data_IF_765329627023
#
_entry.id   IF_765329627023
#
_cell.length_a   1.000
_cell.length_b   1.000
_cell.length_c   1.000
_cell.angle_alpha   90.00
_cell.angle_beta   90.00
_cell.angle_gamma   90.00
#
_symmetry.space_group_name_H-M   'P 1'
#
loop_
_entity.id
_entity.type
_entity.pdbx_description
1 polymer ?
#
# COMPACT_ATOMS: atom_id res chain seq x y z
N UNK A 1 -26.86 -45.49 -3.56
CA UNK A 1 -28.27 -45.74 -4.57
C UNK A 1 -29.69 -45.24 -4.23
N UNK A 2 -30.17 -44.20 -4.37
CA UNK A 2 -31.33 -43.95 -4.02
C UNK A 2 -31.58 -43.71 -2.53
N UNK A 3 -32.69 -42.36 -2.13
CA UNK A 3 -32.75 -41.19 -2.76
C UNK A 3 -33.57 -39.95 -1.53
N UNK A 4 -34.03 -39.21 -1.77
CA UNK A 4 -34.66 -38.20 -1.51
C UNK A 4 -35.27 -38.25 0.09
N UNK A 5 -35.34 -37.45 0.70
CA UNK A 5 -36.29 -36.92 1.73
C UNK A 5 -36.40 -36.08 2.64
N UNK A 6 -37.23 -34.69 1.72
CA UNK A 6 -36.83 -33.63 2.46
C UNK A 6 -38.75 -33.66 3.16
N UNK A 7 -38.15 -33.32 4.49
CA UNK A 7 -39.21 -32.96 5.33
C UNK A 7 -39.82 -31.43 5.32
N UNK A 8 -40.84 -31.10 5.16
CA UNK A 8 -41.65 -30.17 4.83
C UNK A 8 -43.00 -30.25 5.88
N UNK A 9 -42.85 -29.50 6.95
CA UNK A 9 -44.57 -29.36 7.81
C UNK A 9 -44.93 -27.58 7.21
N UNK A 10 -45.96 -28.07 6.37
CA UNK A 10 -46.73 -27.06 6.71
C UNK A 10 -47.46 -26.52 7.49
N UNK A 11 -47.74 -25.11 7.98
CA UNK A 11 -49.07 -24.46 8.40
C UNK A 11 -49.61 -23.51 7.53
N UNK A 12 -51.02 -23.87 7.05
CA UNK A 12 -51.88 -23.05 6.41
C UNK A 12 -52.85 -22.43 7.15
N UNK A 13 -52.92 -21.10 7.14
CA UNK A 13 -54.06 -20.51 7.97
C UNK A 13 -54.98 -20.34 6.48
N UNK A 14 -56.32 -21.00 6.60
CA UNK A 14 -57.40 -20.55 5.70
C UNK A 14 -58.56 -19.76 5.99
N UNK A 15 -58.65 -18.84 5.76
CA UNK A 15 -60.36 -18.66 5.77
C UNK A 15 -60.70 -17.90 4.29
N UNK A 16 -61.82 -18.57 3.95
CA UNK A 16 -62.67 -18.67 2.74
C UNK A 16 -63.38 -17.03 2.31
N UNK A 17 -64.26 -16.95 1.43
CA UNK A 17 -64.77 -16.45 1.04
C UNK A 17 -65.26 -15.70 -0.43
N UNK A 18 -66.20 -15.47 -1.35
CA UNK A 18 -66.16 -15.34 -2.31
C UNK A 18 -66.14 -13.86 -3.14
N UNK A 19 -64.84 -13.82 -3.79
CA UNK A 19 -64.83 -11.94 -3.99
C UNK A 19 -62.85 -12.58 -5.15
N UNK A 20 -63.63 -12.15 -6.08
CA UNK A 20 -62.49 -11.65 -6.96
C UNK A 20 -60.98 -12.00 -6.63
N UNK A 21 -60.64 -12.80 -7.03
CA UNK A 21 -58.98 -13.21 -6.57
C UNK A 21 -58.03 -11.83 -7.04
N UNK A 22 -58.26 -10.75 -6.96
CA UNK A 22 -56.78 -9.70 -7.01
C UNK A 22 -55.55 -10.20 -6.09
N UNK A 23 -54.66 -10.03 -7.02
CA UNK A 23 -53.79 -10.62 -5.84
C UNK A 23 -53.04 -9.48 -5.25
N UNK A 24 -52.25 -9.71 -3.75
CA UNK A 24 -52.30 -8.96 -2.73
C UNK A 24 -51.52 -7.96 -3.72
N UNK A 25 -51.43 -6.95 -3.43
CA UNK A 25 -50.00 -5.87 -3.91
C UNK A 25 -48.96 -5.75 -3.09
N UNK A 26 -49.07 -6.39 -1.91
CA UNK A 26 -48.21 -6.06 -0.87
C UNK A 26 -47.62 -7.93 0.06
N UNK A 27 -47.97 -8.80 -1.14
CA UNK A 27 -46.97 -9.86 -1.23
C UNK A 27 -45.67 -10.02 -1.61
N UNK A 28 -45.15 -9.63 -0.21
CA UNK A 28 -43.53 -9.44 -0.68
C UNK A 28 -43.10 -11.13 -0.80
N UNK A 29 -42.63 -11.05 -1.96
CA UNK A 29 -41.75 -12.27 -2.53
C UNK A 29 -40.18 -12.23 -1.50
N UNK A 30 -40.05 -12.88 -0.44
CA UNK A 30 -38.71 -12.84 0.59
C UNK A 30 -38.10 -13.77 -0.65
N UNK A 31 -37.51 -13.72 -1.74
CA UNK A 31 -36.65 -14.48 -2.39
C UNK A 31 -34.74 -13.38 -1.84
N UNK A 32 -34.71 -13.95 -0.61
CA UNK A 32 -33.47 -13.51 -0.34
C UNK A 32 -32.13 -14.41 -0.48
N UNK A 33 -31.39 -14.49 -1.78
CA UNK A 33 -30.50 -15.07 -2.33
C UNK A 33 -29.79 -13.83 -2.67
N UNK A 34 -29.05 -12.99 -2.15
CA UNK A 34 -28.12 -12.12 -2.46
C UNK A 34 -27.29 -13.73 -2.56
N UNK A 35 -26.31 -13.69 -3.72
CA UNK A 35 -25.31 -14.65 -4.10
C UNK A 35 -24.68 -14.22 -2.63
N UNK A 36 -23.85 -15.00 -1.80
CA UNK A 36 -22.53 -14.80 -1.29
C UNK A 36 -21.35 -14.68 -1.29
N UNK A 37 -21.27 -13.59 -2.10
CA UNK A 37 -20.49 -12.75 -2.53
C UNK A 37 -19.32 -12.68 -1.81
N UNK A 38 -18.66 -13.65 -0.42
CA UNK A 38 -17.81 -13.10 0.18
C UNK A 38 -16.50 -12.56 -0.44
N UNK A 39 -16.31 -11.64 -0.04
CA UNK A 39 -14.94 -10.59 -0.92
C UNK A 39 -13.76 -11.19 0.17
N UNK A 40 -14.33 -11.52 1.09
CA UNK A 40 -13.16 -11.54 2.48
C UNK A 40 -12.83 -12.87 1.83
N UNK A 41 -11.45 -13.19 1.37
CA UNK A 41 -11.39 -14.72 1.21
C UNK A 41 -9.97 -15.32 1.85
N UNK A 42 -9.53 -16.30 2.34
CA UNK A 42 -8.81 -16.64 2.73
C UNK A 42 -7.40 -16.85 2.05
N UNK A 43 -6.28 -16.43 2.25
CA UNK A 43 -5.03 -16.71 0.89
C UNK A 43 -5.00 -18.41 1.21
N UNK A 44 -4.89 -19.11 -0.06
CA UNK A 44 -4.15 -20.45 0.25
C UNK A 44 -2.95 -20.75 0.61
N UNK A 45 -1.91 -19.89 -0.49
CA UNK A 45 0.15 -19.92 0.21
C UNK A 45 0.57 -18.84 0.79
N UNK A 46 1.49 -18.58 1.08
CA UNK A 46 2.16 -17.98 1.90
C UNK A 46 2.47 -16.18 1.54
N UNK A 47 2.27 -15.25 2.55
CA UNK A 47 2.19 -13.83 2.25
C UNK A 47 2.94 -13.43 1.28
N UNK A 48 4.71 -14.32 1.06
CA UNK A 48 5.19 -13.85 0.18
C UNK A 48 4.65 -13.81 -1.98
N UNK A 49 4.21 -15.05 -1.76
CA UNK A 49 3.93 -15.29 -3.32
C UNK A 49 2.85 -14.91 -3.55
N UNK A 50 1.36 -14.95 -2.45
CA UNK A 50 0.02 -14.62 -2.74
C UNK A 50 -0.35 -13.65 -1.99
N UNK A 51 0.04 -12.38 -2.50
CA UNK A 51 -0.07 -11.03 -1.68
C UNK A 51 -1.54 -10.72 -2.43
N UNK A 52 -2.29 -10.48 -1.27
CA UNK A 52 -4.21 -10.73 -1.76
C UNK A 52 -4.18 -8.62 -2.23
N UNK A 53 -4.03 -8.58 -3.19
CA UNK A 53 -4.16 -7.13 -3.58
C UNK A 53 -5.99 -6.91 -4.37
N UNK A 54 -6.69 -6.70 -2.78
CA UNK A 54 -7.76 -6.17 -2.39
C UNK A 54 -7.89 -5.41 -1.66
N UNK A 55 -8.49 -3.92 -1.95
CA UNK A 55 -8.25 -3.05 -1.02
C UNK A 55 -9.15 -2.58 -0.10
N UNK A 56 -10.53 -3.65 -0.53
CA UNK A 56 -11.78 -4.55 -0.06
C UNK A 56 -11.19 -5.40 1.01
N UNK A 57 -10.44 -6.51 1.24
CA UNK A 57 -9.75 -7.40 2.19
C UNK A 57 -9.44 -6.82 3.79
N UNK A 58 -9.92 -7.33 4.57
CA UNK A 58 -9.00 -7.31 5.68
C UNK A 58 -7.83 -7.49 5.72
N UNK A 59 -6.98 -6.66 6.57
CA UNK A 59 -5.72 -6.83 7.19
C UNK A 59 -5.68 -8.30 7.90
N UNK A 60 -4.72 -9.45 7.78
CA UNK A 60 -4.25 -9.97 8.45
C UNK A 60 -4.21 -9.97 10.21
N UNK A 61 -5.34 -10.88 10.78
CA UNK A 61 -5.59 -10.27 12.06
C UNK A 61 -3.89 -10.70 13.47
N UNK A 62 -4.16 -9.65 14.06
CA UNK A 62 -2.71 -9.38 14.74
C UNK A 62 -2.28 -10.71 15.23
N UNK A 63 -2.94 -11.73 15.64
CA UNK A 63 -2.81 -13.22 16.16
C UNK A 63 -1.67 -13.74 14.88
N UNK A 64 -1.70 -13.60 13.69
CA UNK A 64 -0.74 -14.23 13.08
C UNK A 64 0.87 -13.25 12.93
N UNK A 65 2.14 -13.97 13.46
CA UNK A 65 2.79 -13.13 13.74
C UNK A 65 4.10 -13.53 12.50
N UNK A 66 4.52 -12.78 11.66
CA UNK A 66 5.45 -13.03 10.69
C UNK A 66 6.51 -12.29 11.31
N UNK A 67 7.43 -13.45 10.93
CA UNK A 67 8.77 -14.13 11.49
C UNK A 67 9.95 -13.88 9.85
N UNK A 68 11.37 -12.79 10.19
CA UNK A 68 12.42 -13.26 9.40
C UNK A 68 13.81 -14.00 9.64
N UNK A 69 13.95 -15.23 9.71
CA UNK A 69 15.17 -15.58 10.35
C UNK A 69 16.37 -15.73 8.78
N UNK A 70 17.80 -15.51 9.06
CA UNK A 70 18.73 -15.51 8.25
C UNK A 70 19.39 -16.68 8.99
N UNK A 71 19.37 -17.78 8.04
CA UNK A 71 20.08 -19.59 7.98
C UNK A 71 21.48 -19.12 7.02
N UNK A 72 22.75 -19.09 8.12
CA UNK A 72 23.86 -19.01 7.58
C UNK A 72 24.43 -20.13 6.63
N UNK A 73 23.93 -21.58 7.19
CA UNK A 73 24.41 -22.69 6.52
C UNK A 73 23.61 -22.56 5.30
N UNK A 74 22.70 -22.51 5.02
CA UNK A 74 21.82 -22.53 3.71
C UNK A 74 21.56 -21.53 2.87
N UNK A 75 22.18 -20.41 3.72
CA UNK A 75 22.92 -18.96 2.75
C UNK A 75 21.15 -18.02 2.11
N UNK A 76 20.24 -18.30 3.05
CA UNK A 76 18.66 -18.16 3.12
C UNK A 76 17.72 -17.49 4.20
N UNK A 77 17.51 -16.39 3.96
CA UNK A 77 16.39 -15.29 4.74
C UNK A 77 14.95 -16.71 4.92
N UNK A 78 14.54 -16.99 5.27
CA UNK A 78 13.75 -17.95 5.66
C UNK A 78 12.46 -17.06 6.79
N UNK A 79 11.46 -16.97 5.77
CA UNK A 79 10.03 -16.19 6.33
C UNK A 79 8.95 -17.33 6.48
N UNK A 80 8.71 -16.93 7.76
CA UNK A 80 7.45 -17.73 8.61
C UNK A 80 5.96 -17.21 8.90
N UNK A 81 5.35 -17.96 8.70
CA UNK A 81 3.97 -17.03 9.43
C UNK A 81 3.41 -18.19 10.90
N UNK A 82 3.47 -17.64 12.29
CA UNK A 82 3.01 -18.73 13.00
C UNK A 82 1.91 -17.94 13.55
N UNK A 83 0.82 -18.92 13.86
CA UNK A 83 -0.59 -18.68 14.85
C UNK A 83 0.00 -19.01 16.15
N UNK A 84 0.81 -18.82 17.61
CA UNK A 84 1.10 -19.12 18.99
C UNK A 84 2.30 -20.00 18.18
N UNK A 85 2.81 -21.33 18.51
CA UNK A 85 3.54 -21.85 18.52
C UNK A 85 3.66 -23.34 16.97
N UNK A 86 2.12 -22.78 16.04
CA UNK A 86 1.84 -23.57 14.93
C UNK A 86 2.07 -22.29 13.66
N UNK A 87 2.69 -23.13 13.29
CA UNK A 87 3.10 -22.95 11.68
C UNK A 87 1.84 -22.25 10.93
N UNK A 88 1.69 -21.41 10.60
CA UNK A 88 -0.15 -21.30 9.74
C UNK A 88 0.25 -21.52 8.36
N UNK A 89 1.38 -21.36 7.62
CA UNK A 89 1.65 -21.31 5.98
C UNK A 89 3.32 -21.83 6.06
N UNK A 90 3.43 -22.57 4.93
CA UNK A 90 4.79 -23.11 4.66
C UNK A 90 5.76 -21.81 4.87
N UNK A 91 7.32 -22.41 4.94
CA UNK A 91 8.38 -21.09 5.20
C UNK A 91 8.43 -20.69 3.90
N UNK A 92 9.06 -19.35 3.38
CA UNK A 92 9.24 -19.00 2.07
C UNK A 92 10.66 -18.78 2.17
N UNK A 93 11.48 -19.46 1.15
CA UNK A 93 13.29 -19.42 1.42
C UNK A 93 13.77 -18.45 0.18
N UNK A 94 14.19 -17.38 0.36
CA UNK A 94 14.36 -16.33 -0.53
C UNK A 94 16.46 -16.38 -0.67
N UNK A 95 16.81 -15.76 -1.30
CA UNK A 95 18.03 -15.61 -1.55
C UNK A 95 18.41 -13.93 -0.63
N UNK A 96 19.35 -13.47 -0.68
CA UNK A 96 19.33 -12.20 -0.19
C UNK A 96 19.11 -11.22 -0.95
N UNK A 97 19.66 -11.97 -2.56
CA UNK A 97 18.87 -10.81 -3.26
C UNK A 97 17.74 -10.55 -3.82
N UNK A 98 16.81 -11.77 -3.23
CA UNK A 98 15.16 -11.73 -3.41
C UNK A 98 14.60 -11.43 -2.32
N UNK A 99 15.36 -11.34 -1.31
CA UNK A 99 14.81 -10.89 -0.01
C UNK A 99 14.58 -9.42 -0.07
N UNK A 100 15.75 -8.82 -0.62
CA UNK A 100 15.96 -7.25 -0.65
C UNK A 100 14.94 -6.77 -1.90
N UNK A 101 14.78 -7.15 -2.82
CA UNK A 101 13.57 -6.66 -4.10
C UNK A 101 12.59 -6.65 -2.86
N UNK A 102 12.33 -7.71 -2.35
CA UNK A 102 10.82 -7.88 -1.86
C UNK A 102 10.66 -7.07 -0.84
N UNK A 103 11.64 -6.58 -0.17
CA UNK A 103 11.72 -5.87 1.07
C UNK A 103 11.68 -4.73 0.46
N UNK A 104 12.37 -3.76 -0.66
CA UNK A 104 12.14 -2.65 -1.04
C UNK A 104 10.41 -2.52 -1.84
N UNK A 105 10.02 -3.53 -2.21
CA UNK A 105 9.05 -3.47 -2.90
C UNK A 105 7.53 -3.22 -1.56
N UNK A 106 7.71 -4.13 -1.04
CA UNK A 106 7.03 -4.03 0.49
C UNK A 106 7.01 -2.55 1.05
N UNK A 107 8.35 -1.93 1.54
CA UNK A 107 8.23 -0.49 1.96
C UNK A 107 7.79 0.26 1.00
N UNK A 108 8.17 0.59 -0.09
CA UNK A 108 7.53 1.31 -0.75
C UNK A 108 5.94 0.74 -1.13
N UNK A 109 5.32 0.36 -1.18
CA UNK A 109 3.52 0.01 -1.17
C UNK A 109 3.45 0.39 0.32
N UNK A 110 4.09 0.24 1.22
CA UNK A 110 3.84 0.81 2.94
C UNK A 110 3.73 2.27 2.56
N UNK A 111 4.68 3.30 2.48
CA UNK A 111 5.39 4.56 1.81
C UNK A 111 4.00 5.34 1.28
N UNK A 112 3.57 4.42 0.00
CA UNK A 112 2.11 4.90 -0.34
C UNK A 112 0.96 4.82 0.24
N UNK A 113 0.89 3.83 0.87
CA UNK A 113 -0.40 3.70 2.05
C UNK A 113 -0.49 4.73 2.86
N UNK A 114 0.73 5.20 3.41
CA UNK A 114 1.04 5.85 4.77
C UNK A 114 0.58 7.66 3.83
N UNK A 115 0.95 7.69 2.67
CA UNK A 115 0.55 9.40 2.01
C UNK A 115 -0.36 9.54 1.47
N UNK A 116 -1.90 8.18 1.43
CA UNK A 116 -3.35 8.08 0.92
C UNK A 116 -3.88 7.93 2.14
N UNK A 117 -3.14 7.84 3.49
CA UNK A 117 -3.66 7.92 4.90
C UNK A 117 -4.52 6.72 5.80
N UNK A 118 -4.26 6.07 4.71
CA UNK A 118 -4.93 4.39 4.72
C UNK A 118 -4.51 4.04 6.37
N UNK A 119 -3.22 4.45 7.15
CA UNK A 119 -3.06 4.09 8.11
C UNK A 119 -3.75 4.81 9.31
N UNK A 120 -4.15 5.82 8.80
CA UNK A 120 -4.23 7.23 9.76
C UNK A 120 -5.23 7.73 10.23
N UNK A 121 -5.91 6.89 10.80
CA UNK A 121 -7.36 7.10 11.40
C UNK A 121 -7.82 8.43 11.87
N UNK A 122 -6.81 9.16 11.89
CA UNK A 122 -6.80 10.17 13.19
C UNK A 122 -6.01 11.36 13.08
N UNK A 123 -4.98 11.47 11.99
CA UNK A 123 -3.47 12.45 11.97
C UNK A 123 -4.32 13.85 10.94
N UNK A 124 -5.48 13.38 10.33
CA UNK A 124 -5.62 15.06 9.35
C UNK A 124 -5.92 16.40 10.40
N UNK A 125 -6.09 16.39 11.54
CA UNK A 125 -6.15 17.55 12.39
C UNK A 125 -5.22 18.07 12.53
N UNK A 126 -3.54 17.70 12.17
CA UNK A 126 -2.77 18.65 12.60
C UNK A 126 -1.50 18.69 11.73
N UNK A 127 -1.97 20.37 10.80
CA UNK A 127 -1.59 20.98 9.76
C UNK A 127 -0.19 20.73 9.33
N UNK A 128 1.23 19.79 9.97
CA UNK A 128 2.41 19.86 9.57
C UNK A 128 2.92 18.34 9.73
N UNK A 129 2.14 17.70 8.91
CA UNK A 129 2.82 16.15 8.41
C UNK A 129 4.31 16.66 8.66
N UNK A 130 5.65 15.93 9.22
CA UNK A 130 6.62 16.00 8.76
C UNK A 130 6.89 14.43 7.83
N UNK A 131 7.03 14.63 7.18
CA UNK A 131 7.24 13.45 6.23
C UNK A 131 8.99 12.57 6.32
N UNK A 132 9.42 13.05 7.61
CA UNK A 132 10.76 12.43 8.13
C UNK A 132 10.54 11.95 9.47
N UNK A 133 9.26 12.77 10.13
CA UNK A 133 9.23 11.83 11.30
C UNK A 133 8.55 10.22 11.48
N UNK A 134 8.29 9.44 10.98
CA UNK A 134 7.84 8.30 11.12
C UNK A 134 8.72 7.11 10.17
N UNK A 135 10.23 7.38 9.83
CA UNK A 135 11.08 6.48 9.36
C UNK A 135 11.79 6.19 10.91
N UNK A 136 11.47 4.64 11.03
CA UNK A 136 11.64 4.18 12.11
C UNK A 136 12.66 3.22 11.94
N UNK A 137 14.02 4.15 11.69
CA UNK A 137 15.20 3.21 11.74
C UNK A 137 15.90 3.15 13.53
N UNK A 138 15.88 1.93 13.37
CA UNK A 138 16.03 1.54 14.86
C UNK A 138 17.37 2.18 15.34
N UNK A 139 17.38 2.80 16.09
CA UNK A 139 18.06 3.60 17.36
C UNK A 139 19.83 3.17 17.35
N UNK A 140 19.68 1.59 17.50
CA UNK A 140 20.63 1.00 18.07
C UNK A 140 21.61 0.76 16.73
N UNK A 141 21.03 0.47 15.76
CA UNK A 141 21.60 0.45 14.34
C UNK A 141 22.69 1.72 14.16
N UNK A 142 21.66 3.03 14.35
CA UNK A 142 21.83 4.54 13.82
C UNK A 142 23.20 4.29 15.14
N UNK A 143 23.39 4.22 16.24
CA UNK A 143 24.10 4.62 16.83
C UNK A 143 25.58 3.76 16.81
N UNK A 144 25.15 2.53 16.62
CA UNK A 144 26.52 1.70 16.12
C UNK A 144 27.17 2.16 14.93
N UNK A 145 26.59 2.40 13.54
CA UNK A 145 27.25 3.05 12.42
C UNK A 145 27.81 4.37 12.61
N UNK A 146 27.09 5.17 12.89
CA UNK A 146 27.08 6.84 12.96
C UNK A 146 27.18 7.63 14.17
N UNK A 147 27.86 6.77 15.51
CA UNK A 147 27.97 7.71 16.59
C UNK A 147 27.35 8.61 17.53
N UNK A 148 25.51 7.94 17.16
CA UNK A 148 24.69 8.62 17.53
C UNK A 148 23.58 8.88 17.03
N UNK A 149 22.56 8.89 17.88
CA UNK A 149 21.17 8.75 17.45
C UNK A 149 20.32 9.86 16.54
N UNK A 150 20.91 10.86 16.78
CA UNK A 150 20.55 12.04 16.14
C UNK A 150 20.37 12.03 14.53
N UNK A 151 19.28 11.77 14.09
CA UNK A 151 19.16 12.47 12.64
C UNK A 151 18.32 14.11 12.81
N UNK A 152 19.32 15.04 11.56
CA UNK A 152 19.37 16.65 11.87
C UNK A 152 18.53 16.84 10.55
N UNK A 153 17.69 16.75 9.70
CA UNK A 153 17.33 16.96 8.07
C UNK A 153 16.69 17.98 7.59
N UNK A 154 17.57 19.16 6.92
CA UNK A 154 16.98 20.31 7.28
C UNK A 154 16.59 20.44 5.71
N UNK A 155 15.45 20.33 5.01
CA UNK A 155 14.96 20.82 3.76
C UNK A 155 15.06 22.20 3.13
N UNK A 156 15.74 22.95 2.53
CA UNK A 156 15.25 24.13 2.01
C UNK A 156 14.80 24.40 0.54
N UNK A 157 14.08 25.29 -0.02
CA UNK A 157 13.97 25.21 -1.40
C UNK A 157 12.62 26.01 -1.71
N UNK A 158 11.80 25.44 -2.65
CA UNK A 158 10.65 26.05 -3.13
C UNK A 158 10.67 25.26 -4.47
N UNK A 159 9.13 24.23 -3.92
CA UNK A 159 8.35 23.63 -5.02
C UNK A 159 7.28 24.29 -5.57
N UNK A 160 7.10 24.34 -6.92
CA UNK A 160 6.23 24.82 -7.67
C UNK A 160 5.50 23.38 -8.31
N UNK A 161 4.57 23.03 -8.50
CA UNK A 161 3.94 22.37 -8.96
C UNK A 161 2.31 22.81 -9.75
N UNK A 162 2.59 22.81 -11.53
CA UNK A 162 1.33 22.79 -12.16
C UNK A 162 0.63 21.97 -12.85
N UNK A 163 -0.64 21.60 -12.10
CA UNK A 163 -0.89 19.90 -13.20
C UNK A 163 -2.55 20.64 -13.67
N UNK A 164 -2.80 20.03 -14.75
CA UNK A 164 -3.61 20.62 -15.89
C UNK A 164 -4.26 19.17 -16.48
N UNK A 165 -5.74 19.60 -16.98
CA UNK A 165 -5.76 18.63 -17.94
C UNK A 165 -6.63 19.35 -19.51
N UNK A 166 -6.05 19.45 -20.65
CA UNK A 166 -7.03 20.20 -21.54
C UNK A 166 -7.75 18.93 -22.10
N UNK A 167 -8.89 19.30 -22.40
CA UNK A 167 -9.48 18.49 -23.36
C UNK A 167 -10.44 18.89 -24.70
N UNK A 168 -9.93 18.63 -25.66
CA UNK A 168 -10.48 19.37 -27.25
C UNK A 168 -11.62 18.06 -27.94
N UNK A 169 -12.38 18.93 -28.08
CA UNK A 169 -13.65 18.07 -29.47
C UNK A 169 -13.66 18.61 -30.12
N UNK A 170 -13.04 18.64 -31.55
CA UNK A 170 -12.84 18.82 -33.25
C UNK A 170 -14.42 18.24 -33.53
N UNK A 171 -15.30 18.99 -34.18
CA UNK A 171 -16.66 18.48 -34.63
C UNK A 171 -16.37 17.85 -36.71
N UNK A 172 -15.02 18.21 -36.75
CA UNK A 172 -14.62 17.42 -38.30
C UNK A 172 -15.02 16.21 -38.74
N UNK A 173 -16.34 16.31 -39.24
CA UNK A 173 -16.52 14.50 -39.98
C UNK A 173 -15.63 14.36 -40.91
N UNK A 174 -14.96 15.26 -41.33
CA UNK A 174 -13.22 14.22 -42.33
C UNK A 174 -12.71 13.31 -41.62
N UNK A 175 -12.34 13.73 -39.88
CA UNK A 175 -11.48 13.23 -39.01
C UNK A 175 -12.25 11.66 -38.37
N UNK A 176 -12.05 10.94 -38.22
CA UNK A 176 -12.10 9.59 -37.52
C UNK A 176 -12.51 10.07 -35.56
N UNK A 177 -13.55 9.37 -35.28
CA UNK A 177 -13.83 10.07 -34.42
C UNK A 177 -13.21 9.68 -33.01
N UNK A 178 -11.95 9.10 -32.94
CA UNK A 178 -10.86 8.81 -32.13
C UNK A 178 -10.23 10.52 -32.24
N UNK A 179 -9.87 10.55 -33.43
CA UNK A 179 -9.26 12.15 -33.81
C UNK A 179 -9.93 13.09 -33.42
N UNK A 180 -11.11 12.99 -33.52
CA UNK A 180 -12.00 14.38 -33.00
C UNK A 180 -11.97 14.69 -31.48
N UNK A 181 -11.63 13.57 -30.89
CA UNK A 181 -11.79 13.95 -29.41
C UNK A 181 -9.72 13.82 -29.06
N UNK A 182 -8.95 14.87 -28.90
CA UNK A 182 -7.92 15.11 -27.77
C UNK A 182 -7.92 15.49 -26.70
N UNK A 183 -7.22 14.78 -25.83
CA UNK A 183 -6.83 16.04 -24.53
C UNK A 183 -5.45 15.34 -24.08
N UNK A 184 -5.09 15.89 -23.29
CA UNK A 184 -3.44 15.52 -22.41
C UNK A 184 -3.70 15.93 -21.24
N UNK A 185 -2.99 15.29 -20.20
CA UNK A 185 -2.59 15.44 -18.64
C UNK A 185 -1.48 16.56 -19.38
N UNK A 186 -0.97 17.81 -18.43
CA UNK A 186 -0.29 18.45 -18.63
C UNK A 186 0.23 19.10 -16.94
N UNK A 187 1.60 18.68 -16.60
CA UNK A 187 2.41 18.50 -15.75
C UNK A 187 3.20 19.00 -15.70
N UNK A 188 3.60 20.00 -15.01
CA UNK A 188 4.93 21.22 -15.11
C UNK A 188 5.36 21.14 -13.46
N UNK A 189 6.98 20.53 -13.54
CA UNK A 189 7.56 20.89 -11.88
C UNK A 189 8.85 21.53 -11.77
N UNK A 190 8.61 22.99 -11.01
CA UNK A 190 9.78 23.49 -10.69
C UNK A 190 10.01 23.36 -9.40
N UNK A 191 11.23 22.61 -9.35
CA UNK A 191 11.49 22.00 -7.95
C UNK A 191 13.26 22.51 -8.01
N UNK A 192 13.37 23.20 -7.10
CA UNK A 192 14.81 24.00 -6.64
C UNK A 192 14.63 23.80 -5.22
N UNK A 193 15.86 22.58 -4.74
CA UNK A 193 15.43 22.21 -3.30
C UNK A 193 17.11 21.74 -2.76
N UNK A 194 17.62 22.38 -1.45
CA UNK A 194 18.64 21.65 -1.13
C UNK A 194 18.71 21.84 0.55
N UNK A 195 18.87 20.06 0.40
CA UNK A 195 18.80 19.40 1.54
C UNK A 195 20.22 19.20 2.38
N UNK A 196 20.46 20.10 3.58
CA UNK A 196 21.82 19.44 4.10
C UNK A 196 20.84 18.40 5.54
N UNK A 197 21.85 17.31 5.66
CA UNK A 197 21.70 16.19 6.50
C UNK A 197 22.76 16.29 7.51
N UNK A 198 22.45 15.39 8.61
CA UNK A 198 23.36 15.01 9.61
C UNK A 198 22.82 13.94 10.45
N UNK A 199 23.47 12.81 10.14
CA UNK A 199 22.86 11.31 10.80
C UNK A 199 24.07 10.98 12.01
N UNK A 200 23.90 11.15 13.26
CA UNK A 200 25.05 11.04 13.99
C UNK A 200 26.35 12.09 14.21
N UNK A 201 27.40 11.53 14.42
CA UNK A 201 28.53 12.47 14.49
C UNK A 201 28.91 12.14 13.02
N UNK A 202 29.33 11.05 12.36
CA UNK A 202 29.85 10.13 11.75
C UNK A 202 29.36 10.78 9.80
N UNK A 203 28.35 10.48 9.74
CA UNK A 203 27.72 10.79 8.08
C UNK A 203 27.16 12.96 8.35
N UNK A 204 27.89 13.18 7.26
CA UNK A 204 27.14 14.79 6.82
C UNK A 204 26.49 13.92 5.46
N UNK A 205 25.85 14.68 5.29
CA UNK A 205 24.86 14.96 3.77
C UNK A 205 24.57 16.11 3.33
N UNK A 206 24.58 16.45 2.10
CA UNK A 206 24.29 17.63 1.53
C UNK A 206 23.64 17.36 -0.19
N UNK A 207 22.78 17.68 -0.53
CA UNK A 207 21.72 17.36 -1.70
C UNK A 207 21.25 18.76 -2.16
N UNK A 208 21.34 18.74 -3.13
CA UNK A 208 20.99 20.25 -4.17
C UNK A 208 20.35 19.37 -5.21
N UNK A 209 19.45 19.78 -5.87
CA UNK A 209 18.31 19.83 -6.81
C UNK A 209 17.52 20.42 -7.34
N UNK A 210 17.68 21.07 -9.16
CA UNK A 210 16.88 21.78 -9.54
C UNK A 210 16.54 21.07 -10.73
N UNK A 211 15.23 21.07 -11.26
CA UNK A 211 14.63 20.35 -12.18
C UNK A 211 14.79 21.28 -13.78
N UNK A 212 14.99 22.97 -13.30
CA UNK A 212 15.31 23.37 -14.62
C UNK A 212 16.65 24.07 -14.31
N UNK A 213 18.04 23.07 -14.57
CA UNK A 213 18.76 23.18 -14.59
C UNK A 213 19.51 23.09 -16.09
N UNK A 214 20.06 24.04 -16.79
CA UNK A 214 21.09 23.50 -18.10
C UNK A 214 21.97 21.94 -17.98
N UNK A 215 22.55 21.87 -16.94
CA UNK A 215 23.51 21.18 -16.77
C UNK A 215 23.14 19.93 -15.58
N UNK A 216 23.68 18.50 -15.80
CA UNK A 216 23.32 17.25 -15.00
C UNK A 216 24.17 17.91 -13.62
N UNK A 217 25.17 18.23 -14.02
CA UNK A 217 26.55 18.52 -12.79
C UNK A 217 26.08 19.78 -11.61
N UNK A 218 24.67 20.19 -11.94
CA UNK A 218 24.35 21.59 -11.04
C UNK A 218 23.39 20.63 -9.94
N UNK A 219 23.11 19.49 -10.46
CA UNK A 219 22.55 18.30 -9.55
C UNK A 219 23.63 17.56 -8.57
N UNK A 220 23.53 18.19 -7.03
CA UNK A 220 24.81 17.36 -6.58
C UNK A 220 24.32 16.44 -5.16
N UNK A 221 24.96 15.51 -4.98
CA UNK A 221 24.74 14.81 -3.85
C UNK A 221 26.53 14.92 -2.86
N UNK A 222 26.43 15.07 -2.26
CA UNK A 222 27.73 15.43 -1.39
C UNK A 222 27.17 14.53 -0.28
N UNK A 223 28.00 13.51 -0.07
CA UNK A 223 28.60 12.40 0.92
C UNK A 223 29.57 12.07 1.87
N UNK A 224 29.30 12.51 2.88
CA UNK A 224 30.99 12.83 3.80
C UNK A 224 30.81 12.18 5.19
N UNK A 225 31.45 10.74 5.06
CA UNK A 225 31.61 10.20 6.24
C UNK A 225 33.08 10.01 6.90
N UNK A 226 32.78 10.43 8.11
CA UNK A 226 34.01 10.06 9.23
C UNK A 226 34.05 8.95 9.83
N UNK A 227 35.30 8.23 9.18
CA UNK A 227 35.28 6.52 9.92
C UNK A 227 35.85 6.76 11.26
N UNK A 228 37.04 8.35 11.80
CA UNK A 228 37.53 8.38 12.67
C UNK A 228 36.74 8.75 14.10
N UNK A 229 36.15 7.52 14.56
CA UNK A 229 36.19 7.14 16.14
C UNK A 229 36.18 5.58 16.10
N UNK A 230 36.71 5.12 17.25
CA UNK A 230 36.76 3.78 17.52
C UNK A 230 36.75 2.60 16.83
N UNK A 231 38.19 1.57 16.81
CA UNK A 231 37.89 0.28 16.39
C UNK A 231 38.22 -0.31 17.69
#
# INVERSE_FOLDING_TARGET
MVGSGLWLSNVSASTNGPGYGVPDPYAIILLDTVPDNDTLRDRQGNYVEESVSNPFDLQDPTVIEKDVEYDPILDRYIITERIGDDFFRAPTYMTFEEYLDWSSSKEQTNYFQQLNGVETGDRYASGNIDPISEIDISKDIINRLFGGTGVDIRPQGKIDITMGWDYQKQDNPILPVRQQKTGGFNFDMDIQINVDGKIGEKLNTSFSYNTRSTFDFENKLKLDYNSQEYG
#
